data_IF_100705646100
#
_entry.id   IF_100705646100
#
_cell.length_a   1.000
_cell.length_b   1.000
_cell.length_c   1.000
_cell.angle_alpha   90.00
_cell.angle_beta   90.00
_cell.angle_gamma   90.00
#
_symmetry.space_group_name_H-M   'P 1'
#
loop_
_entity.id
_entity.type
_entity.pdbx_description
1 polymer ?
#
# COMPACT_ATOMS: atom_id res chain seq x y z
N UNK A 1 11.80 6.60 -12.80
CA UNK A 1 10.23 5.80 -11.94
C UNK A 1 10.03 6.26 -10.52
N UNK A 2 8.90 6.81 -10.12
CA UNK A 2 9.02 6.76 -8.86
C UNK A 2 8.21 5.44 -8.18
N UNK A 3 8.52 4.96 -7.65
CA UNK A 3 7.76 3.91 -7.30
C UNK A 3 6.23 3.86 -6.60
N UNK A 4 6.48 5.15 -5.99
CA UNK A 4 5.10 5.49 -5.46
C UNK A 4 4.85 6.90 -6.24
N UNK A 5 4.73 7.40 -7.02
CA UNK A 5 4.50 7.90 -8.03
C UNK A 5 3.56 7.47 -9.45
N UNK A 6 2.21 7.67 -9.10
CA UNK A 6 1.25 8.36 -8.08
C UNK A 6 1.12 7.06 -7.28
N UNK A 7 0.59 7.36 -5.98
CA UNK A 7 0.04 6.80 -4.76
C UNK A 7 -0.31 5.25 -5.12
N UNK A 8 0.74 3.89 -5.41
CA UNK A 8 -0.13 2.54 -5.90
C UNK A 8 -1.28 2.40 -4.25
N UNK A 9 -0.73 2.42 -2.92
CA UNK A 9 -1.99 2.16 -1.98
C UNK A 9 -2.96 2.84 -1.73
N UNK A 10 -3.90 2.21 -1.47
CA UNK A 10 -5.28 2.61 -0.81
C UNK A 10 -5.99 2.59 0.62
N UNK A 11 -6.85 3.16 0.74
CA UNK A 11 -7.40 2.55 1.79
C UNK A 11 -6.62 3.87 2.59
N UNK A 12 -5.71 4.56 2.80
CA UNK A 12 -5.07 5.50 3.43
C UNK A 12 -3.84 4.68 3.54
N UNK A 13 -3.44 3.45 3.27
CA UNK A 13 -1.88 3.16 3.05
C UNK A 13 -0.60 3.90 2.95
N UNK A 14 0.06 3.85 3.36
CA UNK A 14 1.82 4.47 3.25
C UNK A 14 2.38 3.72 2.07
N UNK A 15 3.03 4.10 0.97
CA UNK A 15 3.76 3.57 -0.13
C UNK A 15 5.57 3.33 0.36
N UNK A 16 5.75 2.71 0.81
CA UNK A 16 7.36 2.49 0.85
C UNK A 16 8.02 1.91 -0.84
N UNK A 17 8.56 2.73 -1.03
CA UNK A 17 9.55 2.27 -1.65
C UNK A 17 10.93 1.14 -1.49
N UNK A 18 10.86 0.34 -1.88
CA UNK A 18 12.49 -0.81 -1.47
C UNK A 18 13.22 -0.96 -2.25
N UNK A 19 14.05 0.00 -3.34
CA UNK A 19 14.98 0.18 -4.21
C UNK A 19 13.87 -0.03 -5.46
N UNK A 20 13.73 -1.30 -6.32
CA UNK A 20 13.06 -1.19 -7.71
C UNK A 20 11.72 -1.90 -7.48
N UNK A 21 11.40 -2.20 -5.45
CA UNK A 21 10.30 -2.89 -5.42
C UNK A 21 9.14 -1.85 -4.81
N UNK A 22 8.14 -1.60 -4.96
CA UNK A 22 6.91 -1.08 -4.11
C UNK A 22 6.56 -2.04 -3.18
N UNK A 23 6.28 -1.48 -1.85
CA UNK A 23 5.80 -1.97 -1.18
C UNK A 23 4.29 -1.32 0.22
N UNK A 24 3.20 -1.83 0.33
CA UNK A 24 2.40 -0.69 0.41
C UNK A 24 2.08 -1.43 2.26
N UNK A 25 2.28 0.16 3.04
CA UNK A 25 1.85 -0.13 4.71
C UNK A 25 0.80 0.10 5.02
N UNK A 26 -0.22 -1.00 5.11
CA UNK A 26 -1.44 -1.07 5.07
C UNK A 26 -1.58 -0.34 6.69
N UNK A 27 -3.14 0.27 6.60
CA UNK A 27 -3.67 0.47 8.09
C UNK A 27 -4.26 -0.67 9.01
N UNK A 28 -4.53 -0.90 10.15
CA UNK A 28 -5.12 -1.95 11.09
C UNK A 28 -6.58 -1.81 10.09
N UNK A 29 -7.21 -3.00 9.97
CA UNK A 29 -8.38 -3.53 9.09
C UNK A 29 -8.18 -3.46 7.26
N UNK A 30 -7.17 -3.26 7.13
CA UNK A 30 -6.77 -3.63 5.79
C UNK A 30 -5.65 -4.46 5.48
N UNK A 31 -5.38 -5.28 3.91
CA UNK A 31 -4.75 -5.78 3.25
C UNK A 31 -4.59 -6.30 2.24
N UNK A 32 -4.10 -6.66 1.46
CA UNK A 32 -3.26 -6.88 0.21
C UNK A 32 -2.35 -5.95 -0.23
N UNK A 33 -1.88 -5.93 -1.67
CA UNK A 33 -0.57 -5.76 -2.16
C UNK A 33 -0.82 -4.17 -2.19
N UNK A 34 -1.63 -3.45 -2.81
CA UNK A 34 -1.88 -1.85 -2.40
C UNK A 34 -3.28 -1.55 -1.43
N UNK A 35 -3.33 -2.76 0.01
CA UNK A 35 -4.16 -2.47 0.89
C UNK A 35 -5.61 -2.04 0.54
N UNK A 36 -6.38 -3.03 -0.62
CA UNK A 36 -7.56 -2.58 -1.49
C UNK A 36 -8.33 -3.78 -0.66
N UNK A 37 -7.90 -4.73 0.44
CA UNK A 37 -9.16 -5.38 0.80
C UNK A 37 -9.16 -5.39 2.45
N UNK A 38 -10.39 -4.89 2.80
CA UNK A 38 -10.57 -4.64 4.04
C UNK A 38 -11.13 -6.22 4.68
N UNK A 39 -10.14 -6.02 5.79
CA UNK A 39 -10.34 -7.31 6.52
C UNK A 39 -11.74 -6.92 7.63
N UNK A 40 -12.75 -8.24 7.64
CA UNK A 40 -14.01 -8.09 8.32
C UNK A 40 -12.98 -8.49 9.95
N UNK A 41 -12.93 -7.95 11.08
CA UNK A 41 -12.95 -8.01 12.02
C UNK A 41 -13.76 -7.71 12.86
#
# INVERSE_FOLDING_TARGET
>A
VHPCFPNPCTNGGTCVARGNKVACLCRHKFTGNQCEKQMDI
#
